data_IF_907828674974
#
_entry.id   IF_907828674974
#
_cell.length_a   1.000
_cell.length_b   1.000
_cell.length_c   1.000
_cell.angle_alpha   90.00
_cell.angle_beta   90.00
_cell.angle_gamma   90.00
#
_symmetry.space_group_name_H-M   'P 1'
#
loop_
_entity.id
_entity.type
_entity.pdbx_description
1 polymer ?
#
# COMPACT_ATOMS: atom_id res chain seq x y z
N UNK A 1 0.86 -19.29 -36.16
CA UNK A 1 1.37 -18.48 -35.12
C UNK A 1 2.76 -17.40 -35.51
N UNK A 2 3.55 -18.16 -35.86
CA UNK A 2 4.75 -16.92 -35.98
C UNK A 2 4.54 -15.69 -36.94
N UNK A 3 3.94 -16.03 -37.75
CA UNK A 3 3.73 -14.52 -38.74
C UNK A 3 3.02 -13.55 -37.86
N UNK A 4 1.79 -13.45 -36.99
CA UNK A 4 1.12 -13.19 -36.24
C UNK A 4 1.61 -12.40 -35.31
N UNK A 5 2.47 -13.45 -34.37
CA UNK A 5 3.39 -12.39 -33.80
C UNK A 5 4.36 -11.92 -34.01
N UNK A 6 4.86 -12.08 -35.20
CA UNK A 6 5.79 -11.22 -35.73
C UNK A 6 5.21 -9.94 -36.12
N UNK A 7 4.35 -9.77 -36.63
CA UNK A 7 3.35 -8.62 -37.29
C UNK A 7 3.36 -7.82 -35.75
N UNK A 8 2.80 -8.09 -34.68
CA UNK A 8 2.49 -7.13 -32.71
C UNK A 8 4.16 -7.09 -32.55
N UNK A 9 4.93 -8.37 -33.01
CA UNK A 9 6.06 -7.40 -32.20
C UNK A 9 6.95 -6.40 -33.12
N UNK A 10 6.97 -6.64 -34.27
CA UNK A 10 6.73 -4.99 -35.39
C UNK A 10 6.22 -3.89 -34.84
N UNK A 11 4.72 -3.78 -34.60
CA UNK A 11 4.01 -3.01 -34.15
C UNK A 11 4.42 -2.82 -32.47
N UNK A 12 4.54 -3.34 -31.67
CA UNK A 12 5.04 -2.85 -30.49
C UNK A 12 6.43 -2.28 -30.69
N UNK A 13 7.41 -2.29 -31.68
CA UNK A 13 8.64 -1.94 -31.73
C UNK A 13 8.52 -0.39 -32.22
N UNK A 14 7.37 0.06 -33.15
CA UNK A 14 6.94 0.87 -33.83
C UNK A 14 6.51 2.08 -33.59
N UNK A 15 5.44 1.34 -32.86
CA UNK A 15 4.53 2.37 -31.76
C UNK A 15 5.12 3.12 -30.76
N UNK A 16 5.05 4.64 -30.71
CA UNK A 16 5.50 5.43 -29.78
C UNK A 16 3.92 5.85 -29.12
N UNK A 17 4.15 4.91 -27.44
CA UNK A 17 3.42 5.64 -26.48
C UNK A 17 3.35 7.06 -25.59
N UNK A 18 2.20 7.17 -25.07
CA UNK A 18 2.71 8.70 -23.82
C UNK A 18 3.66 7.67 -22.77
N UNK A 19 4.49 8.56 -22.18
CA UNK A 19 5.02 8.21 -21.32
C UNK A 19 4.30 7.68 -20.17
N UNK A 20 2.88 8.33 -19.79
CA UNK A 20 1.98 7.82 -18.76
C UNK A 20 1.69 6.61 -18.82
N UNK A 21 1.77 5.70 -20.08
CA UNK A 21 1.46 4.36 -20.25
C UNK A 21 2.65 3.05 -20.37
N UNK A 22 2.41 1.93 -19.52
CA UNK A 22 3.28 1.08 -19.42
C UNK A 22 3.50 0.68 -20.85
N UNK A 23 4.90 0.24 -20.76
CA UNK A 23 5.16 -0.56 -22.36
C UNK A 23 5.23 -2.16 -22.26
N UNK A 24 4.93 -3.01 -23.51
CA UNK A 24 4.56 -4.22 -23.54
C UNK A 24 6.22 -4.46 -23.94
N UNK A 25 7.02 -5.68 -23.65
CA UNK A 25 8.03 -6.03 -23.91
C UNK A 25 8.13 -6.32 -25.77
N UNK A 26 8.85 -5.96 -26.59
CA UNK A 26 9.77 -5.97 -27.95
C UNK A 26 9.56 -7.45 -27.81
N UNK A 27 10.06 -8.11 -27.47
CA UNK A 27 10.15 -9.43 -27.90
C UNK A 27 8.84 -9.97 -26.80
N UNK A 28 7.50 -10.20 -27.30
CA UNK A 28 6.89 -10.85 -26.82
C UNK A 28 6.90 -12.30 -27.38
N UNK A 29 6.27 -13.09 -26.20
CA UNK A 29 6.24 -14.36 -26.20
C UNK A 29 7.97 -15.22 -26.38
N UNK A 30 8.71 -14.62 -25.86
CA UNK A 30 10.43 -15.22 -25.62
C UNK A 30 10.13 -15.76 -24.28
N UNK A 31 11.02 -16.64 -24.24
CA UNK A 31 11.08 -17.30 -22.86
C UNK A 31 11.83 -16.35 -22.01
N UNK A 32 12.94 -15.75 -22.38
CA UNK A 32 13.65 -15.03 -22.03
C UNK A 32 13.06 -13.51 -21.05
N UNK A 33 11.95 -13.30 -21.71
CA UNK A 33 10.95 -12.01 -20.59
C UNK A 33 9.92 -12.60 -19.42
N UNK A 34 9.61 -13.66 -19.81
CA UNK A 34 9.02 -14.41 -18.22
C UNK A 34 7.48 -13.72 -18.71
N UNK A 35 6.72 -13.53 -18.26
CA UNK A 35 5.50 -13.77 -18.22
C UNK A 35 4.67 -12.60 -18.06
N UNK A 36 3.90 -11.88 -18.62
CA UNK A 36 3.39 -10.31 -18.85
C UNK A 36 2.49 -9.85 -17.45
N UNK A 37 2.74 -8.76 -16.88
CA UNK A 37 2.09 -7.94 -16.05
C UNK A 37 0.99 -7.94 -16.63
N UNK A 38 -0.78 -8.20 -15.55
CA UNK A 38 -2.34 -7.44 -15.96
C UNK A 38 -2.10 -5.98 -16.79
N UNK A 39 -1.48 -5.22 -16.69
CA UNK A 39 -1.33 -3.90 -16.94
C UNK A 39 -0.80 -4.22 -18.60
N UNK A 40 0.30 -4.66 -18.97
CA UNK A 40 1.10 -5.17 -20.08
C UNK A 40 0.37 -6.03 -20.92
N UNK A 41 -0.64 -6.80 -20.47
CA UNK A 41 -2.09 -7.43 -21.22
C UNK A 41 -2.77 -6.80 -21.64
N UNK A 42 -2.97 -5.79 -20.44
CA UNK A 42 -4.29 -4.86 -21.10
C UNK A 42 -4.24 -3.87 -22.32
N UNK A 43 -3.05 -3.01 -21.91
CA UNK A 43 -2.22 -2.40 -23.31
C UNK A 43 -2.01 -3.22 -24.52
N UNK A 44 -1.44 -4.24 -24.45
CA UNK A 44 -1.59 -5.55 -25.58
C UNK A 44 -3.10 -5.65 -26.32
N UNK A 45 -4.02 -6.00 -25.21
CA UNK A 45 -5.09 -6.23 -26.20
C UNK A 45 -6.08 -5.01 -26.74
N UNK A 46 -5.53 -3.31 -25.94
CA UNK A 46 -6.25 -2.20 -26.09
C UNK A 46 -5.98 -1.87 -27.41
N UNK A 47 -4.40 -1.71 -27.33
CA UNK A 47 -3.88 -1.07 -28.00
C UNK A 47 -2.87 -1.75 -29.48
N UNK A 48 -2.04 -2.50 -29.22
CA UNK A 48 -0.86 -3.18 -30.08
C UNK A 48 -2.19 -4.41 -30.99
N UNK A 49 -3.10 -4.91 -30.19
CA UNK A 49 -3.99 -5.90 -31.15
C UNK A 49 -4.53 -5.21 -32.36
N UNK A 50 -5.63 -4.00 -31.40
CA UNK A 50 -6.08 -3.66 -32.80
C UNK A 50 -5.24 -2.48 -33.77
N UNK A 51 -3.98 -2.45 -33.47
CA UNK A 51 -3.38 -1.57 -34.60
C UNK A 51 -2.89 -3.04 -35.52
N UNK A 52 -2.11 -3.93 -34.56
CA UNK A 52 -1.63 -5.31 -35.32
C UNK A 52 -2.55 -5.84 -36.62
N UNK A 53 -3.36 -6.16 -35.93
CA UNK A 53 -4.51 -7.35 -36.65
C UNK A 53 -5.33 -7.13 -37.25
N UNK A 54 -5.96 -5.39 -37.12
CA UNK A 54 -6.85 -4.48 -37.92
C UNK A 54 -6.40 -4.98 -39.48
N UNK A 55 -5.35 -4.79 -39.83
CA UNK A 55 -4.57 -4.67 -41.13
C UNK A 55 -4.55 -6.35 -41.62
N UNK A 56 -4.16 -7.32 -41.01
CA UNK A 56 -4.05 -8.55 -41.26
C UNK A 56 -5.57 -8.73 -41.51
N UNK A 57 -6.67 -8.89 -41.01
CA UNK A 57 -8.17 -8.67 -41.63
C UNK A 57 -8.44 -8.41 -42.24
N UNK A 58 -8.29 -7.19 -42.35
CA UNK A 58 -8.75 -6.35 -44.09
C UNK A 58 -7.75 -7.16 -45.39
N UNK A 59 -6.49 -7.52 -45.32
CA UNK A 59 -5.66 -7.78 -46.23
C UNK A 59 -6.62 -9.76 -46.71
N UNK A 60 -6.59 -10.74 -45.58
CA UNK A 60 -6.89 -11.60 -45.63
C UNK A 60 -8.37 -11.94 -46.15
N UNK A 61 -9.44 -10.70 -46.18
CA UNK A 61 -10.74 -10.73 -46.64
C UNK A 61 -10.53 -10.30 -48.22
N UNK A 62 -9.61 -9.02 -48.27
CA UNK A 62 -9.56 -8.34 -49.88
C UNK A 62 -8.98 -9.80 -50.85
N UNK A 63 -7.85 -10.60 -50.22
CA UNK A 63 -7.00 -11.64 -50.97
C UNK A 63 -7.72 -12.97 -50.90
N UNK A 64 -7.92 -13.52 -52.37
CA UNK A 64 -7.88 -15.02 -52.74
C UNK A 64 -7.07 -16.08 -52.26
N UNK A 65 -7.04 -15.57 -50.43
CA UNK A 65 -6.41 -17.09 -49.91
C UNK A 65 -7.12 -17.74 -49.77
N UNK A 66 -6.22 -19.37 -49.53
CA UNK A 66 -7.04 -20.17 -48.94
C UNK A 66 -8.51 -20.25 -48.39
N UNK A 67 -8.85 -21.51 -48.38
CA UNK A 67 -10.59 -21.55 -47.32
C UNK A 67 -9.39 -21.96 -46.05
N UNK A 68 -8.40 -22.22 -45.93
CA UNK A 68 -8.06 -22.42 -44.33
C UNK A 68 -7.02 -21.22 -43.68
N UNK A 69 -6.73 -20.60 -44.74
CA UNK A 69 -6.24 -19.23 -44.03
C UNK A 69 -7.57 -18.03 -43.50
N UNK A 70 -8.61 -18.06 -44.28
CA UNK A 70 -9.53 -17.31 -44.15
C UNK A 70 -10.19 -17.63 -43.13
N UNK A 71 -10.62 -19.18 -42.79
CA UNK A 71 -11.24 -19.81 -41.37
C UNK A 71 -10.41 -19.39 -40.10
N UNK A 72 -9.09 -19.33 -40.16
CA UNK A 72 -7.84 -19.39 -38.79
C UNK A 72 -7.61 -17.70 -38.63
N UNK A 73 -7.87 -16.97 -39.55
CA UNK A 73 -7.93 -15.39 -39.57
C UNK A 73 -9.37 -14.94 -39.22
N UNK A 74 -10.48 -15.41 -39.82
CA UNK A 74 -12.31 -15.71 -39.03
C UNK A 74 -11.85 -15.32 -37.61
N UNK A 75 -11.19 -17.23 -37.21
CA UNK A 75 -11.57 -17.33 -35.90
C UNK A 75 -10.08 -16.25 -34.62
N UNK A 76 -8.95 -15.83 -35.71
CA UNK A 76 -8.06 -14.66 -34.99
C UNK A 76 -9.25 -13.61 -34.91
N UNK A 77 -9.83 -12.83 -35.35
CA UNK A 77 -10.53 -12.28 -35.52
C UNK A 77 -11.76 -11.87 -34.43
N UNK A 78 -12.32 -12.98 -34.33
CA UNK A 78 -13.59 -13.40 -33.82
C UNK A 78 -12.96 -13.57 -32.42
N UNK A 79 -12.02 -14.72 -31.86
CA UNK A 79 -11.10 -14.54 -30.28
C UNK A 79 -10.64 -12.80 -29.47
N UNK A 80 -9.88 -12.24 -30.52
CA UNK A 80 -9.27 -11.41 -30.21
C UNK A 80 -10.77 -9.99 -29.99
N UNK A 81 -11.39 -10.02 -30.81
CA UNK A 81 -12.45 -8.57 -30.73
C UNK A 81 -13.60 -9.68 -29.66
N UNK A 82 -13.33 -10.89 -29.46
CA UNK A 82 -14.48 -10.91 -28.15
C UNK A 82 -13.74 -10.69 -26.82
N UNK A 83 -12.37 -10.98 -26.77
CA UNK A 83 -11.98 -10.84 -25.48
C UNK A 83 -11.48 -9.40 -25.28
N UNK A 84 -11.30 -8.61 -26.45
CA UNK A 84 -11.15 -7.17 -26.24
C UNK A 84 -12.72 -6.69 -25.44
N UNK A 85 -14.08 -7.20 -25.77
CA UNK A 85 -15.06 -6.52 -25.74
C UNK A 85 -15.20 -7.40 -23.76
N UNK A 86 -14.92 -8.59 -23.29
CA UNK A 86 -14.75 -9.04 -22.26
C UNK A 86 -13.66 -7.97 -21.70
N UNK A 87 -12.18 -7.79 -21.97
CA UNK A 87 -11.71 -7.02 -21.07
C UNK A 87 -12.05 -5.18 -20.57
N UNK A 88 -12.75 -5.28 -21.88
CA UNK A 88 -13.30 -3.56 -22.31
C UNK A 88 -14.92 -3.82 -20.60
N UNK A 89 -15.67 -4.59 -20.96
CA UNK A 89 -16.27 -5.12 -19.94
C UNK A 89 -15.42 -4.78 -18.55
N UNK A 90 -14.86 -5.40 -18.21
CA UNK A 90 -13.87 -5.75 -16.63
C UNK A 90 -13.04 -4.51 -16.45
N UNK A 91 -13.07 -4.07 -17.45
CA UNK A 91 -11.86 -2.45 -16.75
C UNK A 91 -13.20 -0.80 -16.48
N UNK A 92 -14.58 -1.58 -16.73
CA UNK A 92 -15.16 -0.27 -16.59
C UNK A 92 -15.33 0.26 -15.20
N UNK A 93 -15.61 1.15 -14.75
CA UNK A 93 -15.84 1.66 -13.35
C UNK A 93 -17.21 1.39 -13.13
N UNK A 94 -18.19 1.53 -14.11
CA UNK A 94 -19.62 1.43 -13.34
C UNK A 94 -20.24 0.05 -14.45
N UNK A 95 -20.67 -0.91 -14.22
CA UNK A 95 -21.55 -1.80 -15.00
C UNK A 95 -22.88 -2.07 -13.90
N UNK A 96 -23.98 -1.89 -15.22
CA UNK A 96 -25.39 -2.41 -14.81
C UNK A 96 -25.45 -3.42 -14.46
N UNK A 97 -26.25 -3.79 -13.72
CA UNK A 97 -26.71 -5.58 -13.29
C UNK A 97 -27.55 -5.67 -14.69
N UNK A 98 -27.87 -5.16 -15.29
CA UNK A 98 -28.80 -5.68 -16.67
C UNK A 98 -27.65 -6.01 -18.03
N UNK A 99 -26.44 -5.15 -17.67
CA UNK A 99 -25.63 -5.42 -19.03
C UNK A 99 -24.98 -7.11 -18.38
N UNK A 100 -24.91 -8.06 -17.71
CA UNK A 100 -24.29 -8.94 -17.19
C UNK A 100 -24.78 -10.00 -17.83
N UNK A 101 -25.71 -10.32 -18.53
CA UNK A 101 -26.29 -11.32 -19.07
C UNK A 101 -25.13 -11.14 -20.75
N UNK A 102 -24.80 -9.77 -20.84
CA UNK A 102 -24.19 -9.44 -22.41
C UNK A 102 -22.89 -9.88 -22.32
N UNK A 103 -22.20 -9.54 -20.85
CA UNK A 103 -21.05 -10.06 -20.24
C UNK A 103 -20.64 -12.18 -20.09
N UNK A 104 -21.77 -12.20 -20.07
CA UNK A 104 -22.24 -13.97 -19.81
C UNK A 104 -21.94 -14.73 -21.20
N UNK A 105 -22.73 -14.19 -21.89
CA UNK A 105 -22.86 -14.33 -23.86
C UNK A 105 -21.52 -14.16 -24.19
N UNK A 106 -20.64 -12.95 -23.84
CA UNK A 106 -19.38 -12.99 -24.35
C UNK A 106 -18.50 -13.52 -24.18
N UNK A 107 -18.31 -14.01 -22.67
CA UNK A 107 -17.22 -15.05 -22.19
C UNK A 107 -17.39 -16.53 -22.69
N UNK A 108 -18.93 -16.27 -22.99
CA UNK A 108 -19.29 -18.30 -23.64
C UNK A 108 -18.76 -18.03 -24.56
N UNK A 109 -18.99 -16.86 -26.06
CA UNK A 109 -18.88 -16.78 -27.00
C UNK A 109 -17.32 -16.75 -27.29
N UNK A 110 -16.06 -16.22 -26.45
CA UNK A 110 -14.95 -16.41 -26.77
C UNK A 110 -14.24 -17.77 -26.04
N UNK A 111 -14.54 -18.72 -25.15
CA UNK A 111 -14.58 -19.76 -24.90
C UNK A 111 -14.74 -21.02 -26.35
N UNK A 112 -16.20 -20.53 -26.52
CA UNK A 112 -16.29 -21.57 -27.98
C UNK A 112 -15.77 -21.71 -28.93
N UNK A 113 -15.38 -20.14 -29.38
CA UNK A 113 -14.38 -19.67 -30.77
C UNK A 113 -12.95 -20.52 -30.10
N UNK A 114 -12.61 -20.40 -29.02
CA UNK A 114 -10.94 -21.25 -28.14
C UNK A 114 -11.38 -22.83 -28.50
N UNK A 115 -12.49 -23.48 -27.99
CA UNK A 115 -12.68 -25.04 -28.29
C UNK A 115 -12.60 -24.87 -30.32
N UNK A 116 -13.24 -24.03 -30.91
CA UNK A 116 -13.01 -24.78 -32.21
C UNK A 116 -12.29 -23.91 -33.31
N UNK A 117 -11.16 -22.86 -32.75
CA UNK A 117 -10.28 -22.79 -33.23
C UNK A 117 -9.10 -23.59 -32.97
N UNK A 118 -8.67 -23.88 -31.73
CA UNK A 118 -7.47 -24.91 -30.99
C UNK A 118 -7.58 -25.93 -30.15
N UNK A 119 -8.60 -26.65 -30.91
CA UNK A 119 -9.22 -27.97 -30.41
C UNK A 119 -8.09 -28.84 -29.84
N UNK A 120 -6.67 -28.82 -29.86
CA UNK A 120 -6.18 -29.89 -28.81
C UNK A 120 -5.39 -28.72 -27.88
N UNK A 121 -5.76 -27.88 -27.68
CA UNK A 121 -4.85 -26.63 -26.64
C UNK A 121 -6.23 -27.07 -25.26
N UNK A 122 -5.68 -27.66 -24.56
CA UNK A 122 -6.69 -27.85 -23.14
C UNK A 122 -7.54 -26.15 -22.09
N UNK A 123 -8.46 -26.31 -21.75
CA UNK A 123 -8.93 -25.24 -21.35
C UNK A 123 -7.83 -24.80 -20.30
N UNK A 124 -7.43 -23.35 -19.51
CA UNK A 124 -6.93 -23.74 -18.31
C UNK A 124 -7.94 -22.89 -17.23
N UNK A 125 -7.66 -23.45 -16.30
CA UNK A 125 -8.78 -23.23 -15.03
C UNK A 125 -8.99 -21.47 -14.61
N UNK A 126 -8.41 -20.18 -15.58
CA UNK A 126 -8.41 -19.00 -15.68
C UNK A 126 -9.63 -18.81 -16.27
N UNK A 127 -10.21 -19.44 -17.49
CA UNK A 127 -10.88 -19.57 -18.26
C UNK A 127 -12.33 -20.11 -17.63
N UNK A 128 -12.57 -20.69 -16.71
CA UNK A 128 -13.57 -21.40 -15.76
C UNK A 128 -13.75 -20.35 -14.69
N UNK A 129 -12.49 -19.56 -14.12
CA UNK A 129 -13.18 -18.46 -13.14
C UNK A 129 -13.46 -17.79 -13.39
N UNK A 130 -13.09 -17.03 -15.16
CA UNK A 130 -13.94 -15.94 -15.94
C UNK A 130 -15.59 -16.04 -15.86
N UNK A 131 -16.05 -17.59 -15.80
CA UNK A 131 -17.53 -17.36 -15.66
C UNK A 131 -18.11 -17.20 -14.57
N UNK A 132 -17.71 -17.03 -13.51
CA UNK A 132 -18.43 -16.54 -12.23
C UNK A 132 -18.23 -14.76 -11.94
N UNK A 133 -17.16 -14.27 -13.05
CA UNK A 133 -17.20 -12.51 -12.78
C UNK A 133 -18.75 -12.01 -12.67
N UNK A 134 -19.85 -12.23 -13.55
CA UNK A 134 -21.16 -11.75 -12.94
C UNK A 134 -21.68 -12.42 -11.60
N UNK A 135 -21.64 -13.33 -11.30
CA UNK A 135 -21.68 -13.22 -9.68
C UNK A 135 -20.52 -12.61 -8.76
N UNK A 136 -19.10 -12.57 -8.70
CA UNK A 136 -18.82 -12.00 -8.50
C UNK A 136 -19.26 -10.33 -8.27
N UNK A 137 -19.57 -9.38 -9.48
CA UNK A 137 -19.73 -8.17 -10.00
C UNK A 137 -21.07 -7.87 -8.93
N UNK A 138 -22.21 -8.61 -8.96
CA UNK A 138 -23.40 -8.34 -8.58
C UNK A 138 -23.33 -8.29 -7.43
N UNK A 139 -22.37 -9.24 -6.34
CA UNK A 139 -21.78 -9.16 -4.98
C UNK A 139 -20.55 -7.84 -4.42
N UNK A 140 -19.99 -8.02 -5.27
CA UNK A 140 -18.42 -7.46 -4.72
C UNK A 140 -18.65 -5.64 -5.29
N UNK A 141 -19.53 -5.80 -6.79
CA UNK A 141 -19.16 -4.23 -7.57
C UNK A 141 -18.46 -4.84 -8.83
N UNK A 142 -18.10 -3.71 -9.69
CA UNK A 142 -17.26 -3.70 -10.76
C UNK A 142 -15.39 -4.64 -10.35
N UNK A 143 -15.16 -5.01 -11.37
CA UNK A 143 -13.56 -5.73 -11.25
C UNK A 143 -12.54 -4.60 -10.63
N UNK A 144 -12.60 -3.54 -11.52
CA UNK A 144 -11.89 -2.04 -11.20
C UNK A 144 -12.16 -1.80 -9.37
N UNK A 145 -12.71 -1.59 -8.78
CA UNK A 145 -12.97 -1.44 -7.91
C UNK A 145 -12.28 -2.82 -6.82
N UNK A 146 -12.62 -4.02 -6.95
CA UNK A 146 -12.43 -5.11 -6.56
C UNK A 146 -10.88 -5.65 -6.82
N UNK A 147 -10.27 -5.53 -7.65
CA UNK A 147 -8.84 -5.55 -7.97
C UNK A 147 -7.76 -5.16 -6.74
N UNK A 148 -6.72 -6.28 -6.62
CA UNK A 148 -5.57 -6.03 -5.82
C UNK A 148 -4.63 -5.13 -6.33
N UNK A 149 -4.83 -4.24 -7.56
CA UNK A 149 -4.10 -3.23 -7.99
C UNK A 149 -3.40 -1.82 -7.10
N UNK A 150 -4.13 -1.82 -6.26
CA UNK A 150 -3.40 -1.10 -5.38
C UNK A 150 -2.65 -1.54 -4.26
N UNK A 151 -2.77 -2.68 -4.18
CA UNK A 151 -1.79 -3.61 -3.05
C UNK A 151 -0.66 -3.87 -3.96
N UNK A 152 -0.83 -3.96 -4.88
CA UNK A 152 0.46 -4.52 -5.66
C UNK A 152 1.49 -3.53 -6.08
N UNK A 153 0.62 -2.28 -6.45
CA UNK A 153 1.85 -1.06 -6.45
C UNK A 153 2.36 -0.61 -5.30
N UNK A 154 1.39 -1.06 -3.99
CA UNK A 154 2.30 -0.94 -2.36
C UNK A 154 3.37 -1.69 -2.50
N UNK A 155 3.04 -3.44 -2.47
CA UNK A 155 4.05 -4.59 -3.07
C UNK A 155 5.15 -3.66 -4.05
N UNK A 156 5.14 -3.38 -4.86
CA UNK A 156 6.24 -2.88 -5.49
C UNK A 156 7.04 -1.83 -5.12
N UNK A 157 6.32 -1.00 -4.36
CA UNK A 157 6.74 0.35 -3.55
C UNK A 157 7.46 -0.44 -2.67
N UNK A 158 7.36 -1.07 -1.68
CA UNK A 158 7.95 -2.15 -0.65
C UNK A 158 8.84 -2.63 -0.84
N UNK A 159 8.75 -3.30 -2.08
CA UNK A 159 10.08 -4.22 -3.04
C UNK A 159 11.33 -3.17 -3.22
N UNK A 160 10.84 -1.89 -3.05
CA UNK A 160 12.27 -0.80 -3.94
C UNK A 160 12.96 -0.49 -2.60
N UNK A 161 12.30 -0.40 -1.19
CA UNK A 161 12.57 -0.17 -0.03
C UNK A 161 14.38 -1.04 0.39
N UNK A 162 15.69 -0.34 0.38
CA UNK A 162 16.80 -1.29 0.85
C UNK A 162 16.76 -1.51 2.29
N UNK A 163 16.06 -3.15 1.85
CA UNK A 163 16.41 -4.01 2.92
C UNK A 163 17.87 -4.56 2.93
N UNK A 164 18.78 -4.30 3.78
CA UNK A 164 20.41 -4.86 4.07
C UNK A 164 20.20 -6.31 4.53
N UNK A 165 19.05 -7.49 3.26
CA UNK A 165 18.39 -8.36 3.89
C UNK A 165 18.63 -9.34 5.01
N UNK A 166 18.13 -8.25 6.50
CA UNK A 166 18.42 -8.71 7.92
C UNK A 166 17.17 -9.00 7.52
N UNK A 167 16.66 -10.23 7.70
CA UNK A 167 15.75 -10.81 7.73
C UNK A 167 14.40 -10.23 9.24
N UNK A 168 15.05 -10.25 10.54
CA UNK A 168 14.35 -10.01 11.40
C UNK A 168 13.91 -8.75 11.22
N UNK A 169 14.76 -7.80 10.85
CA UNK A 169 14.63 -6.06 10.63
C UNK A 169 13.95 -5.70 9.54
N UNK A 170 13.47 -6.73 8.52
CA UNK A 170 12.37 -6.28 7.67
C UNK A 170 11.25 -5.42 7.59
N UNK A 171 10.93 -6.30 8.52
CA UNK A 171 9.51 -5.86 8.91
C UNK A 171 9.41 -4.03 9.52
N UNK A 172 10.28 -3.91 10.66
CA UNK A 172 10.60 -2.98 10.87
C UNK A 172 11.33 -1.65 9.98
N UNK A 173 12.25 -2.46 9.53
CA UNK A 173 12.97 -1.46 7.96
C UNK A 173 11.82 -0.79 7.01
N UNK A 174 10.68 -1.69 6.66
CA UNK A 174 9.92 -1.54 5.78
C UNK A 174 8.75 -0.36 6.50
N UNK A 175 8.55 -0.67 7.69
CA UNK A 175 7.85 0.43 8.41
C UNK A 175 7.98 1.64 8.70
N UNK A 176 8.97 1.56 9.36
CA UNK A 176 10.31 3.26 9.05
C UNK A 176 9.99 3.96 7.90
N UNK A 177 10.48 3.44 6.90
CA UNK A 177 10.69 3.81 5.72
C UNK A 177 9.44 4.48 4.80
N UNK A 178 8.76 3.48 5.00
CA UNK A 178 6.84 3.77 4.65
C UNK A 178 6.09 4.99 5.20
N UNK A 179 7.04 4.62 6.75
CA UNK A 179 6.02 6.16 7.69
C UNK A 179 6.85 7.46 7.15
N UNK A 180 8.56 7.22 6.88
CA UNK A 180 9.37 8.50 7.03
C UNK A 180 8.71 8.96 5.69
N UNK A 181 8.79 8.41 4.31
CA UNK A 181 7.91 9.03 3.25
C UNK A 181 7.11 9.34 2.99
N UNK A 182 5.56 8.90 4.07
CA UNK A 182 4.24 9.46 4.18
C UNK A 182 4.61 10.78 4.88
N UNK A 183 5.76 10.95 5.54
CA UNK A 183 5.57 12.44 6.31
C UNK A 183 6.50 13.11 5.11
N UNK A 184 7.05 12.42 4.80
CA UNK A 184 8.01 13.28 3.85
C UNK A 184 6.66 14.09 2.73
N UNK A 185 5.71 13.00 2.43
CA UNK A 185 5.11 13.54 1.11
C UNK A 185 4.25 14.03 2.11
N UNK A 186 3.57 14.22 3.33
CA UNK A 186 3.29 15.45 3.86
C UNK A 186 3.06 16.59 3.78
N UNK A 187 4.68 16.87 4.12
CA UNK A 187 5.38 18.16 4.22
C UNK A 187 5.85 18.91 2.89
N UNK A 188 6.05 18.26 1.81
CA UNK A 188 5.86 18.68 0.55
C UNK A 188 4.25 19.23 -0.17
N UNK A 189 3.12 18.25 0.63
CA UNK A 189 1.93 18.96 0.09
C UNK A 189 1.40 19.74 1.01
N UNK A 190 1.91 19.83 1.77
CA UNK A 190 0.72 20.74 3.20
C UNK A 190 1.91 21.42 3.86
N UNK A 191 2.10 23.12 3.79
CA UNK A 191 3.07 23.75 4.59
C UNK A 191 2.86 23.97 5.61
N UNK A 192 1.72 24.05 5.78
CA UNK A 192 0.91 23.82 7.68
C UNK A 192 1.73 22.45 8.25
N UNK A 193 2.05 21.63 7.92
CA UNK A 193 2.50 20.53 8.80
C UNK A 193 3.97 20.68 9.10
N UNK A 194 4.69 21.94 8.78
CA UNK A 194 6.00 22.15 9.98
C UNK A 194 5.19 23.55 11.11
N UNK A 195 4.22 23.91 10.71
CA UNK A 195 3.70 24.32 11.60
C UNK A 195 2.99 23.71 13.10
N UNK A 196 2.49 22.57 12.63
CA UNK A 196 1.61 21.96 13.71
C UNK A 196 2.42 20.79 13.84
N UNK A 197 3.85 20.56 13.59
CA UNK A 197 5.03 19.64 14.18
C UNK A 197 6.17 20.80 14.90
N UNK A 198 5.67 21.68 15.03
CA UNK A 198 6.20 22.89 16.06
C UNK A 198 5.40 23.27 17.43
N UNK A 199 4.50 22.92 17.03
CA UNK A 199 3.19 23.42 18.31
C UNK A 199 2.74 22.29 19.08
N UNK A 200 3.19 21.58 20.49
CA UNK A 200 2.45 20.50 20.85
C UNK A 200 1.15 21.29 21.70
N UNK A 201 0.02 21.05 20.31
CA UNK A 201 -1.09 21.40 21.22
C UNK A 201 -1.33 20.56 22.23
N UNK A 202 -1.53 20.68 23.30
CA UNK A 202 -2.34 19.78 23.99
C UNK A 202 -3.75 20.19 24.78
N UNK A 203 -4.60 19.35 24.55
CA UNK A 203 -6.17 19.08 24.76
C UNK A 203 -6.48 20.30 25.65
N UNK A 204 -7.07 21.32 25.89
CA UNK A 204 -7.56 22.39 27.23
C UNK A 204 -9.18 22.15 27.33
N UNK A 205 -8.74 20.82 27.75
CA UNK A 205 -10.24 20.14 28.15
C UNK A 205 -9.58 20.54 29.59
N UNK A 206 -10.27 20.50 30.87
CA UNK A 206 -10.25 20.69 32.20
C UNK A 206 -9.74 20.21 32.82
N UNK A 207 -8.15 21.03 32.99
CA UNK A 207 -6.67 20.41 33.95
C UNK A 207 -7.25 19.77 34.96
N UNK A 208 -7.44 18.47 35.86
CA UNK A 208 -7.78 18.18 37.08
C UNK A 208 -6.32 18.14 37.53
N UNK A 209 -5.85 18.67 38.98
CA UNK A 209 -5.03 18.72 39.59
C UNK A 209 -4.87 17.42 40.18
N UNK A 210 -3.86 17.29 40.13
CA UNK A 210 -3.52 15.29 40.32
C UNK A 210 -1.76 15.51 41.31
N UNK A 211 -2.26 14.67 42.49
CA UNK A 211 -0.83 14.40 43.13
C UNK A 211 0.13 13.49 42.68
N UNK A 212 0.94 14.02 41.91
CA UNK A 212 1.97 12.54 41.76
C UNK A 212 2.49 11.56 42.90
N UNK A 213 2.65 10.60 42.75
CA UNK A 213 2.80 9.25 43.96
C UNK A 213 4.30 9.61 44.10
N UNK A 214 4.84 9.05 45.35
CA UNK A 214 6.24 9.43 45.40
C UNK A 214 7.01 8.73 44.69
N UNK A 215 6.87 7.85 43.99
CA UNK A 215 8.00 7.03 43.36
C UNK A 215 7.86 7.53 42.07
N UNK A 216 6.59 8.15 41.43
CA UNK A 216 6.78 8.76 40.27
C UNK A 216 7.41 10.36 39.95
N UNK A 217 7.10 11.12 41.47
CA UNK A 217 7.78 12.34 41.82
C UNK A 217 9.19 12.00 41.73
N UNK A 218 9.72 11.34 42.69
CA UNK A 218 10.77 11.15 42.58
C UNK A 218 11.68 11.24 41.13
N UNK A 219 11.37 9.81 39.93
CA UNK A 219 11.59 9.74 38.91
C UNK A 219 11.44 11.18 37.85
N UNK A 220 10.29 11.95 38.09
CA UNK A 220 10.20 13.46 37.36
C UNK A 220 11.05 14.17 38.11
N UNK A 221 11.60 14.47 39.15
CA UNK A 221 12.46 15.14 40.00
C UNK A 221 13.80 15.11 39.09
N UNK A 222 14.24 13.63 38.98
CA UNK A 222 15.72 13.36 38.15
C UNK A 222 15.38 14.05 36.69
N UNK A 223 14.39 14.22 36.23
CA UNK A 223 14.18 14.14 34.58
C UNK A 223 14.03 15.73 34.64
N UNK A 224 13.46 16.43 35.51
CA UNK A 224 13.53 17.48 35.42
C UNK A 224 15.03 18.54 35.69
N UNK A 225 15.81 17.73 36.62
CA UNK A 225 16.79 17.90 36.77
C UNK A 225 18.19 17.47 35.88
N UNK A 226 18.00 16.67 34.88
CA UNK A 226 19.07 16.45 33.62
C UNK A 226 18.54 17.30 32.52
N UNK A 227 17.24 17.67 32.70
CA UNK A 227 16.98 19.25 31.51
C UNK A 227 17.85 20.81 32.03
N UNK A 228 17.26 20.73 33.13
CA UNK A 228 17.81 21.98 33.96
C UNK A 228 19.29 21.58 34.79
N UNK A 229 20.48 22.73 33.72
CA UNK A 229 21.64 22.83 34.49
C UNK A 229 21.92 23.58 35.33
N UNK A 230 22.98 23.61 36.35
CA UNK A 230 23.71 24.63 37.08
C UNK A 230 24.45 25.10 36.15
N UNK A 231 24.76 26.80 36.17
CA UNK A 231 25.81 27.27 36.14
C UNK A 231 27.29 26.76 35.40
N UNK A 232 27.35 25.98 36.31
CA UNK A 232 28.79 25.29 36.02
C UNK A 232 28.52 24.20 35.25
N UNK A 233 27.65 24.23 34.60
CA UNK A 233 27.25 23.14 33.43
C UNK A 233 27.05 21.48 33.90
N UNK A 234 26.69 21.47 35.21
CA UNK A 234 26.19 20.38 35.65
C UNK A 234 24.84 20.14 35.97
N UNK A 235 24.07 18.87 35.55
CA UNK A 235 22.50 18.28 36.19
C UNK A 235 22.60 18.83 37.58
N UNK A 236 21.52 19.69 37.74
CA UNK A 236 20.68 19.80 39.05
C UNK A 236 20.47 18.69 39.80
N UNK A 237 20.88 18.44 41.08
CA UNK A 237 20.25 17.58 42.39
C UNK A 237 18.83 17.75 42.62
N UNK A 238 18.44 16.25 42.89
CA UNK A 238 16.97 16.70 43.49
C UNK A 238 17.11 17.89 44.63
N UNK A 239 18.14 18.06 45.69
CA UNK A 239 17.88 18.78 46.97
C UNK A 239 18.34 20.24 46.02
N UNK A 240 18.40 20.79 45.05
CA UNK A 240 18.53 22.10 44.41
C UNK A 240 17.11 22.06 43.76
N UNK A 241 16.41 21.07 43.39
CA UNK A 241 15.23 21.52 42.90
C UNK A 241 13.48 21.38 44.21
N UNK A 242 13.30 22.73 44.22
CA UNK A 242 11.78 23.13 45.28
C UNK A 242 10.68 22.71 44.40
N UNK A 243 10.60 21.04 43.95
CA UNK A 243 9.11 20.69 43.03
C UNK A 243 8.38 20.65 43.72
N UNK A 244 6.90 21.28 43.36
CA UNK A 244 5.59 20.78 44.40
C UNK A 244 5.16 19.62 43.53
N UNK A 245 4.51 17.90 44.10
CA UNK A 245 4.39 17.14 43.07
C UNK A 245 2.75 17.03 42.50
N UNK A 246 2.06 17.79 43.08
CA UNK A 246 0.86 18.78 42.47
C UNK A 246 1.23 19.26 41.11
N UNK A 247 0.41 18.71 40.05
CA UNK A 247 0.58 18.63 38.55
C UNK A 247 -1.12 18.94 38.10
N UNK A 248 -1.31 19.31 36.99
CA UNK A 248 -1.94 19.05 35.81
C UNK A 248 -2.23 17.88 35.03
N UNK A 249 -3.23 17.51 35.49
CA UNK A 249 -2.97 15.80 34.33
C UNK A 249 -3.89 16.56 32.84
N UNK A 250 -3.42 16.04 31.99
CA UNK A 250 -4.21 16.16 30.63
C UNK A 250 -4.95 15.12 29.89
N UNK A 251 -5.63 14.91 29.27
CA UNK A 251 -6.29 13.69 28.94
C UNK A 251 -5.84 13.57 27.37
N UNK A 252 -5.12 14.27 26.46
CA UNK A 252 -4.18 13.76 25.72
C UNK A 252 -3.46 15.17 25.70
N UNK A 253 -2.47 14.35 24.55
CA UNK A 253 -1.66 15.50 23.80
C UNK A 253 -1.14 15.20 22.34
N UNK A 254 -1.33 16.13 20.96
CA UNK A 254 -0.93 16.28 19.38
C UNK A 254 0.79 16.17 19.48
N UNK A 255 1.49 15.01 19.46
CA UNK A 255 2.80 15.42 18.35
C UNK A 255 2.79 14.92 17.63
N UNK A 256 3.08 15.53 16.25
CA UNK A 256 3.40 15.38 14.80
C UNK A 256 1.69 15.07 14.63
N UNK A 257 0.55 15.62 14.92
CA UNK A 257 -0.96 15.74 14.53
C UNK A 257 -1.25 14.28 14.92
N UNK A 258 -0.52 13.41 15.35
CA UNK A 258 -0.87 12.71 16.26
C UNK A 258 -1.46 12.32 17.42
N UNK A 259 -2.59 12.57 18.09
CA UNK A 259 -3.31 12.47 19.18
C UNK A 259 -2.90 11.45 20.08
N UNK A 260 -2.03 11.56 20.92
CA UNK A 260 -1.50 10.60 22.38
C UNK A 260 -2.26 10.44 23.34
N UNK A 261 -2.71 9.59 23.96
CA UNK A 261 -3.65 9.56 25.00
C UNK A 261 -3.46 8.79 26.07
N UNK A 262 -4.04 8.69 27.25
CA UNK A 262 -3.55 7.63 28.05
C UNK A 262 -4.20 6.24 28.24
N UNK A 263 -4.18 5.43 28.25
CA UNK A 263 -4.90 3.91 28.12
C UNK A 263 -5.94 3.55 28.54
N UNK A 264 -6.27 4.50 29.65
CA UNK A 264 -7.72 4.98 30.16
C UNK A 264 -8.66 5.07 29.27
N UNK A 265 -8.05 6.11 28.09
CA UNK A 265 -8.80 6.83 27.22
C UNK A 265 -8.98 6.03 25.91
N UNK A 266 -7.73 5.86 25.57
CA UNK A 266 -7.84 4.92 24.31
C UNK A 266 -6.65 4.26 24.23
N UNK A 267 -6.86 2.88 24.31
CA UNK A 267 -5.73 1.90 24.29
C UNK A 267 -4.49 2.02 22.79
N UNK A 268 -5.45 2.13 21.40
CA UNK A 268 -4.49 2.28 20.88
C UNK A 268 -4.01 3.28 20.67
N UNK A 269 -3.61 4.51 21.02
CA UNK A 269 -3.35 5.99 21.01
C UNK A 269 -2.48 6.04 22.37
N UNK A 270 -2.20 4.79 23.01
CA UNK A 270 -1.62 5.21 24.96
C UNK A 270 0.04 4.32 24.45
N UNK A 271 -0.23 3.69 23.16
CA UNK A 271 1.35 2.73 22.73
C UNK A 271 2.11 3.79 22.23
N UNK A 272 3.67 3.94 22.95
CA UNK A 272 4.76 5.14 22.30
C UNK A 272 5.95 4.18 22.47
N UNK A 273 7.00 4.92 21.50
CA UNK A 273 8.02 3.94 21.41
C UNK A 273 9.07 5.31 21.66
N UNK A 274 9.79 5.02 22.91
CA UNK A 274 10.90 5.54 23.32
C UNK A 274 12.09 5.44 23.41
N UNK A 275 13.53 5.83 24.01
CA UNK A 275 14.70 5.43 24.11
C UNK A 275 15.34 5.62 25.60
N UNK A 276 15.48 4.90 26.10
CA UNK A 276 16.19 4.75 27.16
C UNK A 276 18.10 4.65 27.09
N UNK A 277 18.59 5.72 27.10
CA UNK A 277 20.18 5.86 26.55
C UNK A 277 20.09 5.32 25.44
N UNK A 278 20.70 4.26 24.93
CA UNK A 278 21.30 4.07 23.52
C UNK A 278 19.77 2.88 23.13
N UNK A 279 19.10 2.10 23.95
CA UNK A 279 18.17 1.05 23.90
C UNK A 279 16.74 1.22 23.76
N UNK A 280 15.81 1.26 22.72
CA UNK A 280 15.13 1.70 21.92
C UNK A 280 13.55 0.36 23.26
N UNK A 281 12.57 0.84 23.22
CA UNK A 281 11.89 0.53 24.40
C UNK A 281 10.32 0.60 23.59
N UNK A 282 9.84 0.16 24.13
CA UNK A 282 7.85 0.70 24.14
C UNK A 282 7.21 0.29 25.45
N UNK A 283 5.61 0.57 25.36
CA UNK A 283 5.45 0.66 26.31
C UNK A 283 4.10 1.78 26.63
N UNK A 284 3.10 1.83 27.30
CA UNK A 284 2.06 2.37 27.33
C UNK A 284 1.75 3.58 28.32
N UNK A 285 1.04 4.71 27.70
CA UNK A 285 1.18 6.16 28.61
C UNK A 285 0.12 5.75 29.42
N UNK A 286 0.68 6.10 30.71
CA UNK A 286 -0.24 5.84 32.04
C UNK A 286 -0.79 7.00 32.51
N UNK A 287 -0.09 8.09 32.31
CA UNK A 287 -0.25 9.63 32.64
C UNK A 287 0.24 10.89 31.66
N UNK A 288 -0.57 11.60 31.60
CA UNK A 288 0.05 12.83 30.71
C UNK A 288 -0.06 13.88 31.51
N UNK A 289 1.11 14.85 32.13
CA UNK A 289 0.63 15.66 32.64
C UNK A 289 1.49 16.83 32.45
N UNK A 290 1.12 18.33 32.92
CA UNK A 290 2.16 19.39 32.97
C UNK A 290 2.09 19.94 34.63
N UNK A 291 2.91 21.24 34.21
CA UNK A 291 3.43 21.79 35.46
C UNK A 291 3.61 23.03 35.73
N UNK A 292 3.39 24.12 36.24
CA UNK A 292 3.71 25.33 36.08
C UNK A 292 5.09 25.41 36.10
N UNK A 293 6.00 24.42 37.33
CA UNK A 293 7.49 24.33 37.07
C UNK A 293 8.30 24.30 36.11
N UNK A 294 7.57 23.62 35.58
CA UNK A 294 8.53 23.60 33.98
C UNK A 294 7.11 23.77 32.80
N UNK A 295 7.26 25.34 32.61
CA UNK A 295 6.32 25.99 31.24
C UNK A 295 6.86 25.49 29.91
N UNK A 296 5.60 25.04 29.58
CA UNK A 296 5.83 24.71 27.87
C UNK A 296 6.31 23.31 27.74
N UNK A 297 6.61 22.41 28.54
CA UNK A 297 6.84 20.72 28.79
C UNK A 297 6.07 19.90 28.94
N UNK A 298 5.00 19.40 28.20
CA UNK A 298 4.17 18.13 28.57
C UNK A 298 4.86 16.51 28.63
N UNK A 299 5.02 16.10 29.95
CA UNK A 299 5.29 15.15 30.58
C UNK A 299 4.72 13.74 30.44
N UNK A 300 4.98 12.76 30.02
CA UNK A 300 4.38 11.38 29.83
C UNK A 300 5.11 10.47 30.33
N UNK A 301 4.44 9.84 31.22
CA UNK A 301 4.41 8.91 32.71
C UNK A 301 3.85 7.50 31.57
N UNK A 302 5.35 6.98 30.79
CA UNK A 302 5.05 5.72 30.08
C UNK A 302 5.16 4.37 31.07
N UNK A 303 4.60 3.09 31.17
CA UNK A 303 5.00 1.96 31.41
C UNK A 303 5.76 1.01 30.54
N UNK A 304 7.14 0.79 30.95
CA UNK A 304 7.34 0.14 29.59
C UNK A 304 6.68 -1.52 29.24
N UNK A 305 6.70 -1.79 28.14
CA UNK A 305 6.34 -3.05 28.11
C UNK A 305 7.68 -4.15 28.40
N UNK A 306 7.23 -5.51 28.99
CA UNK A 306 8.17 -6.31 29.43
C UNK A 306 8.95 -7.35 28.01
N UNK A 307 10.40 -7.03 28.07
CA UNK A 307 10.93 -7.50 26.96
C UNK A 307 10.67 -9.28 26.85
N UNK A 308 9.91 -9.66 25.25
CA UNK A 308 10.03 -11.08 25.35
C UNK A 308 11.58 -11.84 24.97
N UNK A 309 11.41 -12.51 25.57
CA UNK A 309 12.65 -13.90 25.81
C UNK A 309 12.86 -14.12 24.48
N UNK A 310 13.90 -14.44 23.60
CA UNK A 310 14.05 -15.03 22.75
C UNK A 310 13.13 -16.46 21.90
N UNK A 311 13.22 -17.19 23.46
CA UNK A 311 12.60 -18.53 23.52
C UNK A 311 11.46 -18.25 23.52
N UNK A 312 10.56 -16.82 24.00
CA UNK A 312 8.61 -16.64 24.19
C UNK A 312 8.72 -16.43 22.55
N UNK A 313 9.66 -15.99 21.76
CA UNK A 313 9.29 -15.37 20.54
C UNK A 313 8.52 -15.65 19.55
N UNK A 314 7.74 -15.36 19.84
CA UNK A 314 6.87 -16.71 18.13
C UNK A 314 6.91 -16.96 17.17
N UNK A 315 8.12 -15.66 16.85
CA UNK A 315 8.82 -15.63 15.17
C UNK A 315 10.44 -15.41 15.57
N UNK A 316 10.80 -16.22 16.22
CA UNK A 316 11.96 -16.19 17.07
C UNK A 316 13.14 -17.43 16.10
N UNK A 317 12.27 -18.27 15.32
CA UNK A 317 12.34 -19.74 14.31
C UNK A 317 12.44 -18.73 12.65
N UNK A 318 11.43 -17.87 12.37
CA UNK A 318 11.43 -17.13 11.31
C UNK A 318 12.69 -16.53 10.74
#
# INVERSE_FOLDING_TARGET
MPEELDVVRRCILHTVLPSWIDRVPHNLGSASHGSLKAAEWLILYKVYYTMALIPIWVRCLADTGTTQSKRRTSLLLESTTTLSQVAHFLTLPRIKLQDLDELDSLILKYQRCLQTGWPTKSSKPNLHLTQHFSDVIRRFGPPCSTAAWAQERVNGMLQRLPTNNHLGDIPKTLLKKWHMNSTLRSLQNDATYAQSSAAEDSDKGASIKMNLQQPLFVRWQRAVGLQQRRSDGKPMTQLDLNLNPTVDSVSSIQIDRKTFTTKENHEGNSMVEFYLGNVQRFGETHHIFQSEQTPGTTWLAVRPFKELQRKDDPYGDY
#
